data_IF_543500407704
#
_entry.id   IF_543500407704
#
_cell.length_a   1.000
_cell.length_b   1.000
_cell.length_c   1.000
_cell.angle_alpha   90.00
_cell.angle_beta   90.00
_cell.angle_gamma   90.00
#
_symmetry.space_group_name_H-M   'P 1'
#
loop_
_entity.id
_entity.type
_entity.pdbx_description
1 polymer ?
#
# COMPACT_ATOMS: atom_id res chain seq x y z
N UNK A 1 -5.70 -18.00 -7.15
CA UNK A 1 -6.14 -16.79 -6.09
C UNK A 1 -7.35 -17.27 -5.33
N UNK A 2 -7.73 -16.53 -4.61
CA UNK A 2 -8.35 -17.27 -3.61
C UNK A 2 -9.80 -15.83 -3.31
N UNK A 3 -10.54 -15.66 -3.21
CA UNK A 3 -11.38 -15.04 -3.02
C UNK A 3 -11.47 -14.81 -1.45
N UNK A 4 -11.59 -13.52 -1.47
CA UNK A 4 -11.92 -13.17 0.25
C UNK A 4 -13.60 -13.17 0.65
N UNK A 5 -13.90 -13.67 1.52
CA UNK A 5 -15.39 -14.06 1.88
C UNK A 5 -15.90 -12.65 1.95
N UNK A 6 -17.19 -12.62 1.48
CA UNK A 6 -18.10 -11.50 1.44
C UNK A 6 -17.87 -10.34 0.92
N UNK A 7 -17.50 -10.46 -0.36
CA UNK A 7 -16.40 -9.51 -0.91
C UNK A 7 -16.36 -10.14 -2.39
N UNK A 8 -16.14 -9.06 -3.62
CA UNK A 8 -15.94 -8.88 -4.83
C UNK A 8 -14.20 -9.23 -5.57
N UNK A 9 -13.62 -9.20 -3.85
CA UNK A 9 -12.01 -9.27 -4.32
C UNK A 9 -11.55 -10.71 -4.41
N UNK A 10 -10.80 -10.85 -5.49
CA UNK A 10 -9.77 -11.80 -5.48
C UNK A 10 -8.70 -11.60 -5.79
N UNK A 11 -7.48 -12.30 -4.64
CA UNK A 11 -6.33 -12.52 -4.53
C UNK A 11 -5.39 -13.13 -4.58
N UNK A 12 -4.08 -12.66 -4.67
CA UNK A 12 -3.23 -13.46 -5.15
C UNK A 12 -3.00 -13.85 -3.32
N UNK A 13 -2.10 -15.74 -3.27
CA UNK A 13 -2.17 -16.16 -2.21
C UNK A 13 -0.85 -15.59 -1.28
N UNK A 14 0.03 -14.70 -2.17
CA UNK A 14 0.86 -14.06 -1.76
C UNK A 14 0.91 -12.83 -1.94
N UNK A 15 0.63 -12.02 -0.44
CA UNK A 15 0.86 -10.67 -0.34
C UNK A 15 2.02 -9.98 -0.03
N UNK A 16 2.33 -9.36 -1.24
CA UNK A 16 3.71 -8.68 -1.54
C UNK A 16 3.41 -6.78 -0.57
N UNK A 17 4.77 -7.03 -0.01
CA UNK A 17 5.14 -5.80 0.70
C UNK A 17 6.57 -6.06 1.11
N UNK A 18 7.75 -4.49 0.80
CA UNK A 18 8.83 -4.32 0.73
C UNK A 18 9.45 -3.08 0.95
N UNK A 19 10.68 -2.97 0.89
CA UNK A 19 11.43 -1.19 1.33
C UNK A 19 12.49 -1.15 0.57
N UNK A 20 12.35 -0.20 -0.63
CA UNK A 20 13.65 -0.22 -1.69
C UNK A 20 13.31 1.07 -2.23
N UNK A 21 14.62 1.57 -3.14
CA UNK A 21 14.03 2.80 -4.00
C UNK A 21 12.82 3.00 -4.31
N UNK A 22 11.89 3.84 -4.94
CA UNK A 22 11.10 4.14 -5.75
C UNK A 22 11.03 2.81 -7.41
N UNK A 23 12.44 3.48 -8.06
CA UNK A 23 12.82 2.29 -9.10
C UNK A 23 13.39 0.97 -9.13
N UNK A 24 13.53 1.01 -7.80
CA UNK A 24 13.91 -0.58 -7.82
C UNK A 24 11.83 -1.20 -7.19
N UNK A 25 11.44 -0.88 -6.61
CA UNK A 25 9.96 -1.10 -6.00
C UNK A 25 8.85 -1.42 -7.14
N UNK A 26 8.86 -0.51 -8.14
CA UNK A 26 8.27 -0.55 -9.74
C UNK A 26 8.45 -1.65 -10.52
N UNK A 27 10.09 -1.92 -10.16
CA UNK A 27 10.74 -3.30 -10.99
C UNK A 27 9.92 -4.55 -10.34
N UNK A 28 10.24 -4.28 -8.97
CA UNK A 28 9.66 -5.52 -8.30
C UNK A 28 8.03 -5.64 -8.22
N UNK A 29 7.49 -4.81 -8.91
CA UNK A 29 5.93 -4.64 -8.29
C UNK A 29 5.81 -5.21 -9.59
N UNK A 30 5.99 -4.52 -11.10
CA UNK A 30 6.12 -5.14 -12.14
C UNK A 30 6.40 -6.59 -12.40
N UNK A 31 7.26 -7.01 -11.94
CA UNK A 31 7.89 -8.92 -11.77
C UNK A 31 6.48 -9.55 -10.64
N UNK A 32 5.78 -8.95 -9.87
CA UNK A 32 5.01 -9.81 -9.16
C UNK A 32 3.94 -9.95 -9.75
N UNK A 33 3.80 -8.66 -10.76
CA UNK A 33 2.12 -8.99 -11.37
C UNK A 33 2.34 -9.44 -12.46
N UNK A 34 3.61 -9.68 -13.17
CA UNK A 34 3.99 -10.42 -14.30
C UNK A 34 3.62 -11.94 -13.83
N UNK A 35 3.81 -12.73 -12.97
CA UNK A 35 3.88 -13.64 -12.46
C UNK A 35 2.11 -13.83 -11.60
N UNK A 36 1.15 -13.18 -11.87
CA UNK A 36 -0.04 -12.66 -10.95
C UNK A 36 -0.29 -12.22 -9.95
N UNK A 37 0.54 -11.88 -9.99
CA UNK A 37 0.44 -11.23 -8.14
C UNK A 37 -0.39 -9.94 -8.39
N UNK A 38 -1.54 -9.73 -7.39
CA UNK A 38 -2.34 -8.91 -6.99
C UNK A 38 -2.59 -8.31 -5.90
N UNK A 39 -1.93 -8.34 -4.74
CA UNK A 39 -1.81 -8.34 -3.78
C UNK A 39 -0.81 -7.84 -2.73
N UNK A 40 -1.18 -6.27 -2.66
CA UNK A 40 0.24 -5.66 -2.04
C UNK A 40 -0.67 -4.93 -0.79
N UNK A 41 -0.17 -4.99 0.35
CA UNK A 41 0.32 -4.93 1.85
C UNK A 41 1.41 -3.65 2.71
N UNK A 42 0.90 -2.72 2.83
CA UNK A 42 1.31 -1.33 3.05
C UNK A 42 0.85 -0.86 4.57
N UNK A 43 1.33 0.22 4.99
CA UNK A 43 0.80 0.78 6.31
C UNK A 43 1.03 2.36 5.85
N UNK A 44 0.10 3.15 6.58
CA UNK A 44 0.77 4.76 6.66
C UNK A 44 1.69 5.30 7.00
N UNK A 45 2.25 4.21 8.15
CA UNK A 45 3.26 4.80 9.13
C UNK A 45 4.60 4.38 7.84
N UNK A 46 5.04 3.47 7.36
CA UNK A 46 5.78 2.79 6.22
C UNK A 46 6.80 3.76 5.87
N UNK A 47 7.93 3.33 5.98
CA UNK A 47 9.40 4.21 6.06
C UNK A 47 9.30 5.68 6.85
N UNK A 48 8.70 5.60 8.12
CA UNK A 48 8.61 6.88 8.99
C UNK A 48 9.87 6.22 10.09
N UNK A 49 10.60 5.44 9.99
CA UNK A 49 11.76 5.19 10.68
C UNK A 49 13.02 5.76 9.98
N UNK A 50 12.69 5.73 8.43
CA UNK A 50 14.24 6.55 8.09
C UNK A 50 14.33 7.62 8.10
N UNK A 51 15.91 8.47 8.45
CA UNK A 51 15.91 9.66 8.39
C UNK A 51 15.41 10.59 7.11
N UNK A 52 14.96 11.35 7.86
CA UNK A 52 14.32 12.54 6.62
C UNK A 52 12.99 12.09 6.11
N UNK A 53 12.18 11.02 6.48
CA UNK A 53 11.07 10.66 6.19
C UNK A 53 10.05 10.96 6.93
N UNK A 54 8.73 11.23 6.90
CA UNK A 54 7.36 11.59 7.92
C UNK A 54 6.79 10.12 7.72
N UNK A 55 6.91 9.14 6.84
CA UNK A 55 5.50 8.08 6.44
C UNK A 55 4.69 8.35 5.67
N UNK A 56 4.35 7.47 5.19
CA UNK A 56 3.16 7.58 3.92
C UNK A 56 4.41 7.19 2.37
N UNK A 57 5.70 7.37 2.23
CA UNK A 57 6.43 6.92 0.91
C UNK A 57 6.28 5.73 0.66
N UNK A 58 5.67 4.75 1.13
CA UNK A 58 5.49 3.17 0.58
C UNK A 58 4.35 3.07 -0.19
N UNK A 59 3.12 4.30 0.37
CA UNK A 59 1.75 4.45 -0.17
C UNK A 59 1.79 5.10 -1.39
N UNK A 60 2.86 6.63 -1.44
CA UNK A 60 3.12 7.07 -2.81
C UNK A 60 3.70 6.35 -3.99
N UNK A 61 4.75 5.52 -3.38
CA UNK A 61 5.36 4.23 -4.53
C UNK A 61 4.63 4.08 -5.05
N UNK A 62 3.47 3.01 -4.20
CA UNK A 62 2.95 2.31 -4.59
C UNK A 62 1.62 3.31 -5.64
N UNK A 63 0.86 4.28 -5.63
CA UNK A 63 0.66 5.15 -6.31
C UNK A 63 1.02 5.51 -7.72
N UNK A 64 2.28 5.70 -7.31
CA UNK A 64 3.23 6.35 -8.43
C UNK A 64 3.07 5.13 -9.32
N UNK A 65 3.66 3.90 -8.66
CA UNK A 65 3.32 2.73 -9.83
C UNK A 65 1.95 2.06 -10.60
N UNK A 66 1.02 2.43 -9.64
CA UNK A 66 -0.28 2.25 -10.16
C UNK A 66 -0.88 2.95 -11.49
N UNK A 67 -0.73 4.52 -11.41
CA UNK A 67 -0.58 5.74 -11.73
C UNK A 67 0.22 5.28 -13.57
N UNK A 68 1.32 5.19 -12.99
CA UNK A 68 2.52 5.13 -13.77
C UNK A 68 2.12 3.82 -15.14
N UNK A 69 1.69 2.85 -14.42
CA UNK A 69 1.09 1.53 -14.93
C UNK A 69 -0.85 1.55 -15.93
N UNK A 70 -1.35 2.49 -15.56
CA UNK A 70 -3.03 2.44 -15.43
C UNK A 70 -3.76 1.31 -15.30
N UNK A 71 -3.09 0.61 -13.78
CA UNK A 71 -3.32 -0.93 -13.44
C UNK A 71 -4.30 -0.84 -12.32
N UNK A 72 -4.62 0.51 -11.45
CA UNK A 72 -5.21 0.27 -10.43
C UNK A 72 -6.95 -0.33 -10.31
N UNK A 73 -7.34 -0.55 -11.11
CA UNK A 73 -7.95 -1.63 -10.97
C UNK A 73 -7.83 -3.03 -11.14
N UNK A 74 -6.58 -3.61 -11.70
CA UNK A 74 -6.18 -4.73 -11.48
C UNK A 74 -5.04 -5.27 -9.79
N UNK A 75 -5.65 -3.82 -8.92
CA UNK A 75 -4.97 -4.62 -7.59
C UNK A 75 -5.88 -4.30 -6.57
N UNK A 76 -5.09 -5.13 -5.94
CA UNK A 76 -5.86 -5.19 -4.17
C UNK A 76 -4.71 -4.68 -3.85
N UNK A 77 -5.12 -3.70 -2.57
CA UNK A 77 -4.01 -2.78 -1.75
C UNK A 77 -4.82 -2.91 -0.36
N UNK A 78 -4.15 -3.70 0.71
CA UNK A 78 -4.37 -3.53 2.02
C UNK A 78 -3.44 -2.33 2.39
N UNK A 79 -3.62 -1.51 3.46
CA UNK A 79 -3.60 -0.46 4.25
C UNK A 79 -3.77 -0.80 5.65
N UNK A 80 -2.86 -0.44 6.76
CA UNK A 80 -2.90 -0.13 8.11
C UNK A 80 -2.90 1.70 8.18
N UNK A 81 -3.76 1.85 9.54
CA UNK A 81 -3.54 2.85 10.44
C UNK A 81 -2.77 3.13 11.69
N UNK A 82 -2.69 3.87 12.52
CA UNK A 82 -2.37 4.21 13.96
C UNK A 82 -1.49 4.24 14.29
N UNK A 83 -0.30 3.69 13.75
CA UNK A 83 0.95 3.95 14.00
C UNK A 83 2.08 5.46 13.57
N UNK A 84 1.74 5.78 12.61
CA UNK A 84 2.21 6.93 12.25
C UNK A 84 2.37 8.17 13.22
N UNK A 85 3.38 8.80 13.50
CA UNK A 85 3.51 9.41 14.96
C UNK A 85 2.39 11.31 14.41
N UNK A 86 2.12 11.19 13.97
CA UNK A 86 0.98 12.46 13.05
C UNK A 86 -0.02 12.07 13.20
N UNK A 87 -0.58 10.80 13.71
CA UNK A 87 -2.16 9.88 13.66
C UNK A 87 -2.13 9.11 14.24
N UNK A 88 -1.08 9.17 15.92
CA UNK A 88 -1.18 8.33 16.72
C UNK A 88 -2.55 7.65 17.14
N UNK A 89 -2.37 6.24 17.64
CA UNK A 89 -3.84 5.48 17.81
C UNK A 89 -4.65 5.18 17.02
N UNK A 90 -5.98 4.74 17.77
CA UNK A 90 -7.47 4.44 17.36
C UNK A 90 -8.29 5.12 17.53
N UNK A 91 -8.52 6.31 17.85
CA UNK A 91 -9.35 7.62 17.73
C UNK A 91 -10.24 7.30 16.46
N UNK A 92 -11.41 7.75 16.17
CA UNK A 92 -12.08 7.98 15.33
C UNK A 92 -11.80 8.81 13.97
N UNK A 93 -11.22 10.00 14.80
CA UNK A 93 -10.91 11.18 14.03
C UNK A 93 -9.58 11.00 13.51
N UNK A 94 -8.87 9.59 14.09
CA UNK A 94 -7.27 9.21 13.31
C UNK A 94 -7.54 8.49 12.49
N UNK A 95 -8.54 7.49 12.39
CA UNK A 95 -9.05 6.40 11.85
C UNK A 95 -9.67 7.24 10.33
N UNK A 96 -10.15 8.02 10.51
CA UNK A 96 -11.12 9.11 9.68
C UNK A 96 -9.82 9.79 8.32
N UNK A 97 -9.00 10.25 9.52
CA UNK A 97 -8.11 11.03 8.87
C UNK A 97 -6.76 10.06 8.25
N UNK A 98 -6.56 9.59 8.62
CA UNK A 98 -5.36 8.53 8.33
C UNK A 98 -5.87 7.53 6.93
N UNK A 99 -7.42 7.38 7.05
CA UNK A 99 -7.76 6.75 5.74
C UNK A 99 -7.75 7.48 4.28
N UNK A 100 -8.53 8.70 4.62
CA UNK A 100 -8.19 9.96 3.52
C UNK A 100 -7.08 10.28 3.08
N UNK A 101 -6.28 10.29 4.10
CA UNK A 101 -4.87 10.54 3.43
C UNK A 101 -3.76 9.20 3.09
N UNK A 102 -4.56 7.99 3.05
CA UNK A 102 -3.68 6.80 2.63
C UNK A 102 -4.33 6.82 1.06
N UNK A 103 -5.69 7.40 1.11
CA UNK A 103 -6.86 7.33 -0.24
C UNK A 103 -5.98 8.77 -1.16
N UNK A 104 -5.41 9.01 -0.88
CA UNK A 104 -4.42 10.83 -1.56
C UNK A 104 -3.09 10.24 -2.08
N UNK A 105 -2.56 8.91 -1.30
CA UNK A 105 -1.12 8.92 -1.57
C UNK A 105 -1.20 7.89 -3.13
#
# INVERSE_FOLDING_TARGET
MITIPESDLVVHPLIFGGNATEAESHLVMDAYKSHGGNFIDTADMYNQWVEGHVGGESESVIGSWMKSRGNRSEMVIATKVSKMDRRPGLSAKNIFAACEESLDR
#
